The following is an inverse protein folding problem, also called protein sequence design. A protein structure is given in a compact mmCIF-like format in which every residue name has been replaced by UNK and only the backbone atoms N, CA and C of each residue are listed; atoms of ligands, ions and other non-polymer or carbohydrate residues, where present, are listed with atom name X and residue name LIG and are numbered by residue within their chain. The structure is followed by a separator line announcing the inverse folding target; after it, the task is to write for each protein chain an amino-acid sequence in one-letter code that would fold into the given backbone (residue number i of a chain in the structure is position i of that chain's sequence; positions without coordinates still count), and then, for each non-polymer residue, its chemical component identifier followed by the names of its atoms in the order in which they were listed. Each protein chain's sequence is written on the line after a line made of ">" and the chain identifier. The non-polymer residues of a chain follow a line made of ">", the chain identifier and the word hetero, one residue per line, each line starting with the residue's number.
data_IF_413122055839
#
_entry.id   IF_413122055839
#
_cell.length_a   1.000
_cell.length_b   1.000
_cell.length_c   1.000
_cell.angle_alpha   90.00
_cell.angle_beta   90.00
_cell.angle_gamma   90.00
#
_symmetry.space_group_name_H-M   'P 1'
#
loop_
_entity.id
_entity.type
_entity.pdbx_description
1 polymer ?
#
# COMPACT_ATOMS: atom_id res chain seq x y z
N UNK A 1 -39.89 -57.48 2.83
CA UNK A 1 -39.23 -58.97 2.27
C UNK A 1 -37.28 -57.67 2.67
N UNK A 2 -36.69 -57.95 3.39
CA UNK A 2 -35.44 -57.26 3.92
C UNK A 2 -34.33 -57.48 3.23
N UNK A 3 -33.69 -56.97 2.83
CA UNK A 3 -32.27 -56.60 2.12
C UNK A 3 -31.51 -55.25 3.14
N UNK A 4 -30.64 -56.23 4.05
CA UNK A 4 -29.88 -55.06 4.62
C UNK A 4 -28.27 -55.42 4.27
N UNK A 5 -27.98 -54.47 3.69
CA UNK A 5 -26.08 -54.14 3.34
C UNK A 5 -26.31 -53.17 2.23
N UNK A 6 -25.27 -52.15 2.90
CA UNK A 6 -24.30 -51.46 3.36
C UNK A 6 -24.25 -49.59 3.92
N UNK A 7 -23.98 -49.66 5.05
CA UNK A 7 -23.86 -47.94 5.28
C UNK A 7 -22.05 -47.79 4.58
N UNK A 8 -22.49 -47.42 3.38
CA UNK A 8 -20.61 -46.32 3.06
C UNK A 8 -21.07 -45.30 3.45
N UNK A 9 -19.35 -45.23 4.39
CA UNK A 9 -18.77 -43.72 4.28
C UNK A 9 -18.81 -42.74 4.93
N UNK A 10 -18.46 -42.79 6.16
CA UNK A 10 -17.84 -41.74 6.83
C UNK A 10 -16.92 -40.94 6.41
N UNK A 11 -17.78 -39.88 5.72
CA UNK A 11 -17.77 -38.08 5.55
C UNK A 11 -16.45 -37.58 6.68
N UNK A 12 -15.32 -37.98 6.55
CA UNK A 12 -14.55 -36.93 7.19
C UNK A 12 -14.45 -35.41 7.26
N UNK A 13 -15.78 -35.44 8.09
CA UNK A 13 -15.61 -33.68 8.65
C UNK A 13 -14.21 -33.35 8.72
N UNK A 14 -13.66 -32.38 7.72
CA UNK A 14 -12.26 -31.58 8.14
C UNK A 14 -12.96 -30.43 9.10
N UNK A 15 -12.04 -30.83 10.47
CA UNK A 15 -12.82 -30.00 11.64
C UNK A 15 -11.28 -28.82 11.04
N UNK A 16 -11.98 -27.64 11.89
CA UNK A 16 -11.41 -25.81 11.64
C UNK A 16 -10.12 -26.39 11.82
N UNK A 17 -8.78 -25.98 10.68
CA UNK A 17 -7.73 -25.78 11.12
C UNK A 17 -7.40 -25.02 12.50
N UNK A 18 -6.33 -25.40 13.28
CA UNK A 18 -6.28 -24.77 14.32
C UNK A 18 -5.39 -23.47 13.98
N UNK A 19 -6.03 -22.46 14.38
CA UNK A 19 -5.33 -21.04 14.56
C UNK A 19 -3.99 -21.13 15.80
N UNK A 20 -3.11 -20.70 15.01
CA UNK A 20 -1.86 -21.10 16.43
C UNK A 20 -2.39 -19.29 16.85
N UNK A 21 -2.81 -20.23 17.94
CA UNK A 21 -2.53 -18.54 19.00
C UNK A 21 -0.94 -18.66 20.03
N UNK A 22 -0.57 -18.05 19.62
CA UNK A 22 0.61 -17.69 20.52
C UNK A 22 0.28 -16.62 21.69
N UNK A 23 0.31 -17.06 22.82
CA UNK A 23 0.08 -15.79 23.99
C UNK A 23 1.39 -15.89 24.83
N UNK A 24 1.88 -14.62 24.85
CA UNK A 24 3.21 -14.70 25.50
C UNK A 24 3.26 -13.39 26.35
N UNK A 25 3.96 -13.54 27.13
CA UNK A 25 4.19 -12.30 28.27
C UNK A 25 5.17 -11.32 28.17
N UNK A 26 5.04 -10.35 28.47
CA UNK A 26 6.06 -8.72 27.74
C UNK A 26 7.11 -9.06 28.62
N UNK A 27 8.09 -8.72 27.51
CA UNK A 27 9.73 -8.24 28.00
C UNK A 27 9.31 -6.84 28.12
N UNK A 28 9.43 -5.96 29.13
CA UNK A 28 9.71 -4.99 29.47
C UNK A 28 11.06 -3.60 28.78
N UNK A 29 10.51 -2.70 28.14
CA UNK A 29 11.10 -1.51 27.51
C UNK A 29 12.05 -1.72 26.16
N UNK A 30 12.42 -0.74 25.79
CA UNK A 30 11.97 0.81 25.35
C UNK A 30 11.67 1.13 24.26
N UNK A 31 10.71 1.79 23.69
CA UNK A 31 9.71 1.95 22.43
C UNK A 31 9.13 0.84 21.89
N UNK A 32 7.71 1.20 21.99
CA UNK A 32 6.58 -0.22 21.40
C UNK A 32 7.15 -0.78 19.88
N UNK A 33 7.13 0.45 18.91
CA UNK A 33 8.18 -0.31 17.84
C UNK A 33 9.46 0.29 17.40
N UNK A 34 10.19 -0.24 16.34
CA UNK A 34 11.19 -0.24 16.30
C UNK A 34 11.58 0.93 14.81
N UNK A 35 11.91 2.08 14.59
CA UNK A 35 11.72 2.97 14.06
C UNK A 35 13.49 2.97 13.15
N UNK A 36 14.28 2.42 13.19
CA UNK A 36 15.57 2.55 12.76
C UNK A 36 15.50 1.76 11.49
N UNK A 37 14.40 1.13 11.07
CA UNK A 37 14.56 1.08 9.29
C UNK A 37 13.30 0.45 8.73
N UNK A 38 12.73 0.43 7.84
CA UNK A 38 11.44 -0.09 7.24
C UNK A 38 11.38 -1.49 7.79
N UNK A 39 12.61 -2.37 7.32
CA UNK A 39 12.34 -3.66 8.31
C UNK A 39 12.18 -3.54 9.52
N UNK A 40 13.17 -3.28 10.00
CA UNK A 40 12.93 -3.71 11.71
C UNK A 40 11.51 -2.68 12.35
N UNK A 41 10.45 -1.99 11.29
CA UNK A 41 9.72 -1.35 11.94
C UNK A 41 7.94 -2.48 12.17
N UNK A 42 8.57 -3.05 10.05
CA UNK A 42 7.66 -4.15 9.97
C UNK A 42 8.03 -5.35 11.38
N UNK A 43 9.18 -5.93 11.16
CA UNK A 43 9.02 -6.88 12.42
C UNK A 43 8.94 -6.62 13.68
N UNK A 44 8.95 -5.33 14.21
CA UNK A 44 8.27 -5.17 15.43
C UNK A 44 6.98 -4.73 15.69
N UNK A 45 6.09 -4.55 14.63
CA UNK A 45 4.67 -4.21 14.21
C UNK A 45 4.24 -5.47 14.84
N UNK A 46 4.57 -7.15 13.71
CA UNK A 46 3.80 -8.20 13.95
C UNK A 46 4.70 -9.05 15.29
N UNK A 47 5.71 -8.51 15.57
CA UNK A 47 6.15 -9.24 17.06
C UNK A 47 5.24 -10.14 17.50
N UNK A 48 5.44 -11.45 17.49
CA UNK A 48 6.43 -12.33 18.06
C UNK A 48 7.14 -13.07 16.64
N UNK A 49 5.77 -13.14 15.57
CA UNK A 49 5.85 -13.20 13.88
C UNK A 49 7.03 -13.18 13.04
N UNK A 50 7.81 -13.85 12.85
CA UNK A 50 9.15 -13.56 12.06
C UNK A 50 8.74 -13.39 10.59
N UNK A 51 9.33 -12.31 9.82
CA UNK A 51 8.69 -11.92 8.86
C UNK A 51 8.38 -12.87 7.83
N UNK A 52 9.83 -13.75 7.36
CA UNK A 52 10.40 -14.99 6.68
C UNK A 52 8.73 -16.05 7.18
N UNK A 53 8.42 -16.46 8.03
CA UNK A 53 7.21 -16.96 8.55
C UNK A 53 6.03 -16.12 7.71
N UNK A 54 5.83 -15.23 8.27
CA UNK A 54 4.89 -14.06 7.63
C UNK A 54 4.35 -13.93 6.04
N UNK A 55 5.45 -13.93 5.46
CA UNK A 55 5.77 -14.01 3.60
C UNK A 55 5.53 -15.40 3.51
N UNK A 56 5.98 -16.39 4.28
CA UNK A 56 5.90 -17.24 3.56
C UNK A 56 4.48 -18.13 3.50
N UNK A 57 3.96 -17.95 4.79
CA UNK A 57 2.69 -18.77 5.44
C UNK A 57 1.28 -17.70 5.36
N UNK A 58 1.55 -16.91 5.81
CA UNK A 58 -0.22 -15.94 6.04
C UNK A 58 0.00 -14.88 4.84
N UNK A 59 0.87 -14.09 4.22
CA UNK A 59 0.95 -13.18 3.37
C UNK A 59 0.05 -13.79 2.06
N UNK A 60 -0.87 -12.93 1.92
CA UNK A 60 -1.63 -13.90 0.44
C UNK A 60 -3.03 -15.08 0.61
N UNK A 61 -2.22 -15.31 2.24
CA UNK A 61 -3.10 -16.76 2.24
C UNK A 61 -3.74 -16.88 3.05
N UNK A 62 -3.93 -16.56 4.26
CA UNK A 62 -4.92 -16.53 5.27
C UNK A 62 -4.54 -15.97 6.23
N UNK A 63 -5.42 -15.60 7.24
CA UNK A 63 -5.70 -14.42 8.39
C UNK A 63 -4.73 -14.65 9.61
N UNK A 64 -3.79 -13.71 9.87
CA UNK A 64 -3.24 -13.75 11.02
C UNK A 64 -3.30 -12.79 12.00
N UNK A 65 -3.45 -13.87 13.08
CA UNK A 65 -4.10 -13.19 14.69
C UNK A 65 -2.78 -13.00 15.30
N UNK A 66 -2.21 -11.97 16.15
CA UNK A 66 -1.82 -11.74 16.95
C UNK A 66 -2.26 -11.25 18.46
N UNK A 67 -2.88 -12.16 19.00
CA UNK A 67 -3.40 -11.68 20.94
C UNK A 67 -2.40 -11.26 21.78
N UNK A 68 -2.29 -9.93 22.14
CA UNK A 68 -1.29 -9.47 22.73
C UNK A 68 -1.81 -9.07 24.66
N UNK A 69 -0.58 -9.36 25.72
CA UNK A 69 -1.35 -9.04 26.69
C UNK A 69 0.35 -7.99 27.56
N UNK A 70 0.39 -7.02 26.67
CA UNK A 70 1.29 -6.32 27.23
C UNK A 70 0.80 -4.74 26.71
N UNK A 71 0.65 -3.92 28.85
CA UNK A 71 0.34 -2.87 29.03
C UNK A 71 0.78 -1.53 27.85
N UNK A 72 2.41 -1.47 27.77
CA UNK A 72 3.09 -0.73 27.36
C UNK A 72 2.57 -0.45 25.56
N UNK A 73 2.44 -1.82 25.19
CA UNK A 73 1.60 -1.76 23.38
C UNK A 73 0.95 -1.23 23.65
N UNK A 74 -0.60 -1.73 24.54
CA UNK A 74 -1.83 -1.40 24.66
C UNK A 74 -1.93 0.51 24.31
N UNK A 75 -0.99 0.91 25.51
CA UNK A 75 -0.79 2.12 25.70
C UNK A 75 -0.32 2.81 24.44
N UNK A 76 0.71 2.31 23.62
CA UNK A 76 1.00 2.57 22.57
C UNK A 76 0.06 2.90 21.46
N UNK A 77 -0.34 1.47 21.22
CA UNK A 77 -1.96 1.81 20.14
C UNK A 77 -2.89 2.39 20.42
N UNK A 78 -3.19 2.59 21.82
CA UNK A 78 -4.39 3.93 22.25
C UNK A 78 -3.93 5.08 21.89
N UNK A 79 -2.42 5.63 21.92
CA UNK A 79 -1.77 6.93 21.48
C UNK A 79 -2.31 7.40 19.83
N UNK A 80 -2.32 6.49 18.75
CA UNK A 80 -2.10 6.90 17.15
C UNK A 80 -3.50 7.56 16.74
N UNK A 81 -4.06 7.03 17.46
CA UNK A 81 -5.55 7.74 17.30
C UNK A 81 -6.71 7.39 18.65
N UNK A 82 -7.70 8.58 19.03
CA UNK A 82 -8.63 8.63 19.94
C UNK A 82 -9.56 9.36 19.23
N UNK A 83 -10.79 9.12 20.20
CA UNK A 83 -12.19 9.25 20.00
C UNK A 83 -12.31 10.86 20.11
N UNK A 84 -11.37 11.38 21.00
CA UNK A 84 -11.67 12.27 21.45
C UNK A 84 -10.50 13.37 20.45
N UNK A 85 -9.67 13.14 19.60
CA UNK A 85 -8.92 13.32 18.63
C UNK A 85 -10.03 14.20 17.18
N UNK A 86 -11.11 13.87 17.66
CA UNK A 86 -12.30 14.19 16.48
C UNK A 86 -12.57 16.05 16.45
N UNK A 87 -12.42 15.33 17.59
CA UNK A 87 -13.08 17.37 18.00
C UNK A 87 -12.00 18.47 17.42
N UNK A 88 -10.75 18.17 17.65
CA UNK A 88 -9.79 19.03 17.25
C UNK A 88 -9.67 18.48 15.76
N UNK A 89 -9.58 17.54 14.90
CA UNK A 89 -9.92 17.17 13.78
C UNK A 89 -10.88 17.82 12.91
N UNK A 90 -12.01 18.30 13.33
CA UNK A 90 -13.08 18.88 13.05
C UNK A 90 -12.85 19.95 12.82
N UNK A 91 -12.25 20.62 14.09
CA UNK A 91 -11.85 22.48 13.90
C UNK A 91 -10.69 22.86 12.72
N UNK A 92 -10.52 21.41 11.88
CA UNK A 92 -9.21 21.56 10.95
C UNK A 92 -10.30 21.70 9.44
N UNK A 93 -11.05 21.49 9.84
CA UNK A 93 -12.39 21.39 8.43
C UNK A 93 -12.70 20.28 7.85
N UNK A 94 -12.52 19.21 8.47
CA UNK A 94 -13.29 18.22 7.64
C UNK A 94 -14.78 18.10 6.71
N UNK A 95 -14.51 17.35 5.80
CA UNK A 95 -15.93 17.04 4.99
C UNK A 95 -16.41 15.54 5.49
N UNK A 96 -17.54 15.46 4.83
CA UNK A 96 -18.36 14.12 5.09
C UNK A 96 -17.78 13.76 3.65
N UNK A 97 -17.91 12.25 3.37
CA UNK A 97 -17.44 11.43 2.26
C UNK A 97 -16.07 11.00 2.43
N UNK A 98 -15.61 13.07 1.72
CA UNK A 98 -14.14 13.06 1.47
C UNK A 98 -13.32 12.32 3.07
N UNK A 99 -13.55 13.49 4.00
CA UNK A 99 -12.64 12.94 5.04
C UNK A 99 -12.84 11.88 6.74
N UNK A 100 -14.53 12.00 6.60
CA UNK A 100 -15.18 11.03 7.39
C UNK A 100 -16.33 10.62 6.53
N UNK A 101 -16.50 9.45 7.07
CA UNK A 101 -18.14 8.68 6.80
C UNK A 101 -18.75 8.30 8.07
N UNK A 102 -19.84 8.08 8.15
CA UNK A 102 -20.38 7.94 9.50
C UNK A 102 -22.13 7.06 9.02
N UNK A 103 -21.86 5.72 9.24
CA UNK A 103 -22.80 4.83 9.14
C UNK A 103 -23.11 3.57 9.93
N UNK A 104 -24.07 2.86 9.35
CA UNK A 104 -24.73 1.88 10.63
C UNK A 104 -24.84 0.54 9.84
N UNK A 105 -25.25 -0.66 10.24
CA UNK A 105 -25.18 -2.40 9.47
C UNK A 105 -26.73 -1.81 9.73
N UNK A 106 -27.64 -2.41 9.07
CA UNK A 106 -29.10 -2.33 8.87
C UNK A 106 -29.35 -3.12 8.01
N UNK A 107 -30.14 -4.40 8.72
CA UNK A 107 -30.80 -5.56 7.71
C UNK A 107 -29.75 -6.24 7.00
N UNK A 108 -28.18 -6.31 7.35
CA UNK A 108 -27.11 -6.84 6.26
C UNK A 108 -26.99 -5.55 5.59
N UNK A 109 -27.14 -4.32 6.14
CA UNK A 109 -26.92 -3.52 4.30
C UNK A 109 -26.56 -2.07 4.91
N UNK A 110 -25.27 -1.82 4.54
CA UNK A 110 -24.40 -0.30 4.94
C UNK A 110 -25.43 0.90 4.81
N UNK A 111 -25.84 1.20 5.96
CA UNK A 111 -26.89 2.55 5.52
C UNK A 111 -26.20 3.88 5.70
N UNK A 112 -25.59 5.04 5.02
CA UNK A 112 -25.05 5.62 5.17
C UNK A 112 -25.66 6.76 6.00
N UNK A 113 -25.29 8.08 6.60
CA UNK A 113 -25.98 8.93 7.19
C UNK A 113 -25.04 9.85 7.43
N UNK A 114 -24.43 10.05 6.69
CA UNK A 114 -23.52 11.47 6.17
C UNK A 114 -24.39 12.79 6.01
N UNK A 115 -23.94 14.17 6.21
CA UNK A 115 -24.92 15.25 5.90
C UNK A 115 -23.81 15.87 4.87
N UNK A 116 -24.49 16.20 4.04
CA UNK A 116 -23.33 17.46 3.10
C UNK A 116 -22.38 18.57 3.60
N UNK A 117 -21.33 18.85 3.11
CA UNK A 117 -20.51 19.35 3.08
C UNK A 117 -20.08 19.37 4.40
N UNK A 118 -19.51 20.18 5.34
CA UNK A 118 -18.76 19.87 6.53
C UNK A 118 -19.08 19.34 7.74
N UNK A 119 -18.22 18.35 8.16
CA UNK A 119 -18.42 17.30 9.36
C UNK A 119 -18.61 18.07 10.85
N UNK A 120 -19.38 18.59 11.76
CA UNK A 120 -19.06 19.15 13.09
C UNK A 120 -19.09 18.15 14.17
N UNK A 121 -17.76 18.33 14.67
CA UNK A 121 -17.99 17.08 15.64
C UNK A 121 -19.38 17.00 16.89
N UNK A 122 -20.28 17.87 16.91
CA UNK A 122 -21.43 17.61 17.55
C UNK A 122 -22.20 16.34 16.96
N UNK A 123 -22.84 17.11 15.61
CA UNK A 123 -22.69 16.12 14.56
C UNK A 123 -22.43 14.83 14.64
N UNK A 124 -21.40 14.28 14.97
CA UNK A 124 -20.60 13.65 14.62
C UNK A 124 -21.06 12.36 15.66
N UNK A 125 -21.16 12.73 17.14
CA UNK A 125 -21.20 12.74 18.34
C UNK A 125 -22.65 12.58 18.66
N UNK A 126 -23.55 13.25 18.09
CA UNK A 126 -25.15 13.26 17.90
C UNK A 126 -25.44 11.52 17.53
N UNK A 127 -24.86 11.61 15.99
CA UNK A 127 -25.25 10.15 15.32
C UNK A 127 -24.23 8.82 16.31
N UNK A 128 -22.77 9.19 16.26
CA UNK A 128 -22.92 8.05 17.64
C UNK A 128 -23.02 7.51 18.59
N UNK A 129 -23.52 8.32 19.82
CA UNK A 129 -24.18 8.39 20.89
C UNK A 129 -25.80 8.01 20.22
N UNK A 130 -26.80 9.00 19.83
CA UNK A 130 -27.94 8.21 19.20
C UNK A 130 -28.43 7.47 18.64
N UNK A 131 -27.87 7.34 17.27
CA UNK A 131 -28.34 6.23 16.52
C UNK A 131 -27.25 5.44 16.54
N UNK A 132 -25.98 5.26 17.61
CA UNK A 132 -25.51 3.69 17.01
C UNK A 132 -24.28 3.75 15.93
N UNK A 133 -24.31 4.83 15.18
CA UNK A 133 -23.23 4.58 14.27
C UNK A 133 -22.03 4.47 13.97
N UNK A 134 -21.36 4.12 13.55
CA UNK A 134 -20.01 4.15 13.43
C UNK A 134 -19.52 4.86 12.81
N UNK A 135 -18.68 5.85 13.24
CA UNK A 135 -17.66 7.07 12.46
C UNK A 135 -16.43 6.67 11.75
N UNK A 136 -16.07 6.60 10.28
CA UNK A 136 -14.89 5.96 9.79
C UNK A 136 -14.30 7.24 9.38
N UNK A 137 -13.19 7.67 9.73
CA UNK A 137 -12.43 8.76 9.90
C UNK A 137 -11.44 7.99 8.53
N UNK A 138 -11.25 8.98 6.99
CA UNK A 138 -10.15 8.53 6.12
C UNK A 138 -8.30 9.19 6.12
N UNK A 139 -7.60 8.46 6.47
CA UNK A 139 -6.04 9.16 5.77
C UNK A 139 -5.67 9.65 7.28
N UNK A 140 -5.78 9.24 8.01
CA UNK A 140 -5.65 9.46 9.03
C UNK A 140 -4.00 10.08 9.36
N UNK A 141 -3.06 9.45 8.95
CA UNK A 141 -1.66 9.84 8.78
C UNK A 141 -1.24 11.43 8.31
N UNK A 142 -2.58 12.09 7.90
CA UNK A 142 -2.28 13.79 7.41
C UNK A 142 -2.28 14.67 8.37
N UNK A 143 -2.72 13.97 9.79
CA UNK A 143 -2.86 14.75 10.77
C UNK A 143 -2.53 13.90 12.23
N UNK A 144 -1.97 12.28 12.18
CA UNK A 144 -1.68 12.35 13.45
C UNK A 144 0.21 11.62 12.97
N UNK A 145 1.16 12.38 13.59
CA UNK A 145 2.60 12.08 13.17
C UNK A 145 3.13 10.78 13.45
N UNK A 146 2.85 10.42 14.51
CA UNK A 146 2.99 8.69 14.50
C UNK A 146 2.30 7.47 13.65
N UNK A 147 1.39 7.67 13.00
CA UNK A 147 0.83 6.89 12.05
C UNK A 147 1.36 7.55 10.74
N UNK A 148 2.16 8.54 10.29
CA UNK A 148 2.48 8.86 8.74
C UNK A 148 4.18 8.16 9.25
N UNK A 149 4.53 8.24 10.41
CA UNK A 149 5.73 7.82 10.45
C UNK A 149 5.47 6.17 10.46
N UNK A 150 4.70 5.22 10.78
CA UNK A 150 4.71 3.94 10.68
C UNK A 150 4.15 4.10 9.32
N UNK A 151 3.42 4.90 8.69
CA UNK A 151 2.77 4.23 7.55
C UNK A 151 3.76 4.23 6.25
N UNK A 152 4.75 5.65 5.97
CA UNK A 152 5.86 6.24 5.27
C UNK A 152 6.72 4.78 5.58
N UNK A 153 7.35 4.33 6.51
CA UNK A 153 7.96 3.41 7.16
C UNK A 153 7.41 2.00 6.21
N UNK A 154 5.79 1.66 6.30
CA UNK A 154 5.94 0.78 6.01
C UNK A 154 5.76 0.56 4.20
N UNK A 155 5.39 2.05 3.36
CA UNK A 155 5.56 2.49 2.44
C UNK A 155 6.84 1.82 1.73
N UNK A 156 8.14 2.21 2.69
CA UNK A 156 9.29 1.69 2.27
C UNK A 156 9.68 0.57 2.19
N UNK A 157 8.76 -0.44 3.12
CA UNK A 157 9.01 -1.66 3.27
C UNK A 157 8.10 -2.58 2.06
N UNK A 158 6.65 -2.53 1.74
CA UNK A 158 6.01 -2.73 0.87
C UNK A 158 6.40 -2.56 -0.50
N UNK A 159 6.98 -1.48 -0.75
CA UNK A 159 6.54 -0.89 -2.33
C UNK A 159 5.83 -0.38 -2.47
N UNK A 160 4.80 -0.14 -2.06
CA UNK A 160 3.23 -0.21 -2.38
C UNK A 160 2.79 1.21 -1.49
N UNK A 161 1.76 1.51 -1.96
CA UNK A 161 1.16 2.84 -1.28
C UNK A 161 0.51 2.10 0.20
N UNK A 162 0.37 3.21 1.16
CA UNK A 162 0.13 2.60 2.60
C UNK A 162 -0.90 3.26 2.89
N UNK A 163 -2.56 3.33 3.12
CA UNK A 163 -3.17 4.20 3.12
C UNK A 163 -3.61 3.87 4.60
N UNK A 164 -4.82 4.40 5.55
CA UNK A 164 -5.39 3.80 6.73
C UNK A 164 -6.65 4.22 6.65
N UNK A 165 -7.69 3.74 7.32
CA UNK A 165 -8.90 3.88 7.98
C UNK A 165 -8.94 4.13 9.00
N UNK A 166 -9.49 4.85 10.08
CA UNK A 166 -9.96 4.52 11.86
C UNK A 166 -11.37 4.73 11.76
N UNK A 167 -11.65 3.34 12.45
CA UNK A 167 -13.32 2.71 12.57
C UNK A 167 -13.75 2.38 13.93
N UNK A 168 -14.59 4.13 14.65
CA UNK A 168 -15.17 3.97 15.63
C UNK A 168 -16.28 3.70 16.16
N UNK A 169 -16.44 2.01 16.55
CA UNK A 169 -17.92 1.92 16.55
C UNK A 169 -18.74 1.84 18.02
N UNK A 170 -19.84 2.64 18.39
CA UNK A 170 -20.25 2.60 20.03
C UNK A 170 -21.04 1.04 20.46
N UNK A 171 -20.87 0.82 21.45
CA UNK A 171 -21.38 0.13 22.32
C UNK A 171 -22.23 -0.95 21.64
N UNK A 172 -22.87 -1.79 21.83
CA UNK A 172 -23.89 -2.87 21.12
C UNK A 172 -24.49 -2.76 19.74
N UNK A 173 -23.28 -2.74 18.81
CA UNK A 173 -23.73 -1.88 17.42
C UNK A 173 -22.20 -2.45 16.51
N UNK A 174 -22.97 -2.27 15.49
CA UNK A 174 -22.15 -3.10 14.53
C UNK A 174 -22.28 -1.68 13.25
N UNK A 175 -21.31 -1.39 12.49
CA UNK A 175 -21.10 -0.53 11.60
C UNK A 175 -21.44 -0.84 9.84
N UNK A 176 -20.44 -1.56 9.40
CA UNK A 176 -20.39 -2.85 8.06
C UNK A 176 -21.04 -4.14 7.73
N UNK A 177 -22.13 -4.40 7.09
CA UNK A 177 -22.50 -5.88 6.97
C UNK A 177 -21.27 -6.46 6.45
N UNK A 178 -21.15 -7.80 6.41
CA UNK A 178 -20.29 -8.62 5.78
C UNK A 178 -19.89 -8.38 4.80
N UNK A 179 -18.13 -8.42 4.64
CA UNK A 179 -17.53 -7.74 2.93
C UNK A 179 -16.62 -8.58 2.56
N UNK A 180 -15.74 -8.06 1.57
CA UNK A 180 -13.97 -8.04 1.35
C UNK A 180 -14.08 -6.89 0.70
N UNK A 181 -12.54 -6.46 0.99
CA UNK A 181 -11.97 -5.46 0.25
C UNK A 181 -11.10 -6.10 -0.42
N UNK A 182 -10.72 -5.23 -1.42
CA UNK A 182 -9.24 -4.82 -2.16
C UNK A 182 -7.65 -4.63 -2.29
N UNK A 183 -7.99 -5.07 -0.53
CA UNK A 183 -6.56 -4.53 -0.13
C UNK A 183 -5.91 -5.43 0.92
N UNK A 184 -4.49 -5.41 1.14
CA UNK A 184 -4.25 -6.39 2.10
C UNK A 184 -4.28 -5.34 3.37
N UNK A 185 -4.52 -6.13 4.41
CA UNK A 185 -4.71 -5.13 5.70
C UNK A 185 -4.48 -5.75 6.98
N UNK A 186 -3.51 -4.51 7.88
CA UNK A 186 -3.27 -4.85 9.15
C UNK A 186 -4.39 -3.85 10.10
N UNK A 187 -5.06 -4.32 10.92
CA UNK A 187 -5.66 -3.78 11.71
C UNK A 187 -5.32 -3.81 13.32
N UNK A 188 -5.30 -2.59 13.50
CA UNK A 188 -4.60 -2.48 15.10
C UNK A 188 -5.21 -1.91 16.24
N UNK A 189 -5.85 -2.65 17.62
CA UNK A 189 -6.89 -2.30 18.34
C UNK A 189 -6.24 -1.08 18.79
N UNK A 190 -7.16 -0.23 19.37
CA UNK A 190 -6.86 1.11 19.70
C UNK A 190 -7.16 1.51 21.10
N UNK A 191 -8.61 0.99 21.23
CA UNK A 191 -9.40 1.72 22.31
C UNK A 191 -10.63 0.35 22.01
N UNK A 192 -11.09 -0.18 23.19
CA UNK A 192 -11.82 -0.56 23.77
C UNK A 192 -11.77 -2.17 23.25
N UNK A 193 -12.97 -3.19 22.84
CA UNK A 193 -13.30 -4.14 22.52
C UNK A 193 -13.83 -4.70 20.98
N UNK A 194 -13.55 -5.40 20.02
CA UNK A 194 -14.38 -5.78 19.19
C UNK A 194 -14.51 -7.41 19.08
N UNK A 195 -15.38 -7.38 18.48
CA UNK A 195 -15.69 -9.45 18.04
C UNK A 195 -16.13 -9.07 16.73
N UNK A 196 -15.31 -10.14 15.79
CA UNK A 196 -14.59 -10.32 14.87
C UNK A 196 -14.81 -11.71 14.26
N UNK A 197 -15.44 -11.95 13.30
CA UNK A 197 -15.43 -13.13 12.38
C UNK A 197 -15.31 -12.83 11.21
N UNK A 198 -14.44 -13.50 10.71
CA UNK A 198 -13.45 -13.78 9.17
C UNK A 198 -14.03 -15.44 8.59
N UNK A 199 -14.29 -15.09 7.34
CA UNK A 199 -14.77 -16.01 6.52
C UNK A 199 -13.87 -16.64 5.22
N UNK A 200 -13.66 -17.89 4.83
CA UNK A 200 -13.29 -17.95 3.56
C UNK A 200 -13.94 -17.15 2.36
N UNK A 201 -13.01 -16.89 1.54
CA UNK A 201 -13.07 -15.74 0.79
C UNK A 201 -14.16 -16.56 -0.19
N UNK A 202 -15.15 -15.64 -0.93
CA UNK A 202 -16.07 -16.38 -2.50
C UNK A 202 -15.29 -15.89 -3.60
N UNK A 203 -14.48 -14.72 -3.32
CA UNK A 203 -13.64 -14.59 -4.52
C UNK A 203 -12.11 -14.02 -3.49
N UNK A 204 -10.88 -15.24 -4.12
CA UNK A 204 -9.90 -14.96 -3.35
C UNK A 204 -8.94 -14.00 -4.23
N UNK A 205 -8.41 -13.19 -3.47
CA UNK A 205 -7.78 -12.19 -3.56
C UNK A 205 -8.02 -10.72 -4.98
N UNK A 206 -9.48 -11.18 -4.11
CA UNK A 206 -10.25 -9.93 -5.10
C UNK A 206 -9.30 -8.53 -5.19
N UNK A 207 -9.44 -7.93 -6.52
CA UNK A 207 -9.10 -6.95 -6.96
C UNK A 207 -10.07 -6.14 -6.60
N UNK A 208 -11.28 -6.36 -5.95
CA UNK A 208 -12.73 -5.49 -6.12
C UNK A 208 -13.20 -5.09 -4.74
N UNK A 209 -13.58 -4.25 -4.29
CA UNK A 209 -14.24 -4.54 -3.07
C UNK A 209 -15.83 -5.10 -2.78
N UNK A 210 -16.31 -6.16 -2.13
CA UNK A 210 -17.80 -6.30 -2.30
C UNK A 210 -18.33 -6.85 -1.03
N UNK A 211 -19.76 -6.30 -0.64
CA UNK A 211 -20.24 -6.61 0.10
C UNK A 211 -21.25 -7.96 -0.25
N UNK A 212 -20.96 -9.00 1.12
CA UNK A 212 -21.73 -10.14 1.34
C UNK A 212 -23.16 -10.66 1.50
N UNK A 213 -23.54 -11.50 1.45
CA UNK A 213 -24.65 -11.90 2.30
C UNK A 213 -24.51 -13.17 3.02
N UNK A 214 -25.15 -12.62 4.60
CA UNK A 214 -24.44 -13.92 5.58
C UNK A 214 -25.19 -15.28 5.50
N UNK A 215 -26.62 -15.56 4.45
CA UNK A 215 -26.81 -16.45 3.91
C UNK A 215 -25.89 -17.29 2.87
N UNK A 216 -24.72 -16.70 2.67
CA UNK A 216 -23.73 -16.96 1.54
C UNK A 216 -22.26 -17.38 2.05
N UNK A 217 -22.09 -16.94 2.98
CA UNK A 217 -20.43 -16.85 3.66
C UNK A 217 -20.03 -18.15 4.82
N UNK A 218 -21.23 -18.86 4.90
CA UNK A 218 -21.38 -20.17 5.55
C UNK A 218 -20.89 -19.50 7.06
N UNK A 219 -20.12 -20.64 7.75
CA UNK A 219 -19.78 -20.26 9.01
C UNK A 219 -18.45 -19.21 9.40
N UNK A 220 -18.07 -18.70 10.33
CA UNK A 220 -16.89 -18.03 10.15
C UNK A 220 -15.46 -19.29 10.13
N UNK A 221 -14.51 -18.95 9.66
CA UNK A 221 -13.40 -19.62 10.20
C UNK A 221 -12.43 -19.23 11.02
N UNK A 222 -12.77 -18.07 11.38
CA UNK A 222 -12.04 -17.54 12.37
C UNK A 222 -13.00 -16.31 13.33
N UNK A 223 -13.73 -16.85 14.86
CA UNK A 223 -14.28 -15.90 15.79
C UNK A 223 -13.56 -15.72 16.70
N UNK A 224 -13.10 -14.08 17.15
CA UNK A 224 -12.32 -13.76 18.24
C UNK A 224 -12.78 -12.04 18.80
N UNK A 225 -12.09 -11.89 19.81
CA UNK A 225 -12.31 -10.67 20.24
C UNK A 225 -11.10 -9.87 20.46
N UNK A 226 -11.12 -8.76 19.73
CA UNK A 226 -10.02 -7.75 19.54
C UNK A 226 -9.82 -7.27 20.90
N UNK A 227 -8.96 -7.22 21.78
CA UNK A 227 -8.40 -5.90 22.68
C UNK A 227 -7.48 -4.83 22.48
N UNK A 228 -6.94 -3.87 22.88
CA UNK A 228 -6.28 -3.09 22.85
C UNK A 228 -4.96 -3.21 22.74
N UNK A 229 -3.94 -2.92 21.61
CA UNK A 229 -2.78 -3.74 21.69
C UNK A 229 -2.84 -5.29 20.27
N UNK A 230 -3.66 -5.56 20.25
CA UNK A 230 -4.02 -6.50 18.89
C UNK A 230 -3.54 -6.12 17.48
N UNK A 231 -3.26 -7.19 17.06
CA UNK A 231 -3.13 -7.01 15.63
C UNK A 231 -3.86 -8.00 15.20
N UNK A 232 -4.95 -7.61 13.81
CA UNK A 232 -5.04 -8.79 12.51
C UNK A 232 -4.72 -8.44 11.92
N UNK A 233 -4.12 -9.50 10.76
CA UNK A 233 -4.22 -9.21 9.22
C UNK A 233 -4.75 -10.23 8.99
N UNK A 234 -5.21 -10.23 7.47
CA UNK A 234 -5.67 -10.77 6.60
C UNK A 234 -5.90 -10.74 4.98
N UNK A 235 -5.62 -11.16 4.07
CA UNK A 235 -5.03 -10.90 2.48
C UNK A 235 -7.38 -10.74 2.10
N UNK A 236 -6.57 -9.54 0.62
CA UNK A 236 -7.95 -9.03 -0.11
C UNK A 236 -8.94 -10.29 -0.39
N UNK A 237 -9.73 -9.92 -0.72
CA UNK A 237 -10.93 -10.76 -0.06
C UNK A 237 -11.68 -11.90 0.56
N UNK A 238 -10.23 -11.86 2.12
CA UNK A 238 -11.22 -12.64 2.98
C UNK A 238 -12.80 -11.57 3.33
N UNK A 239 -13.12 -12.43 3.41
CA UNK A 239 -14.93 -11.74 3.96
C UNK A 239 -14.56 -11.34 5.87
N UNK A 240 -15.25 -10.49 5.84
CA UNK A 240 -15.35 -10.16 7.62
C UNK A 240 -16.16 -9.11 8.08
N UNK A 241 -16.53 -9.34 9.39
CA UNK A 241 -17.38 -8.42 9.80
C UNK A 241 -17.39 -8.50 11.74
N UNK A 242 -17.75 -7.15 11.86
CA UNK A 242 -17.23 -6.69 13.21
C UNK A 242 -18.47 -6.09 14.35
N UNK A 243 -18.61 -6.38 15.24
CA UNK A 243 -19.48 -6.06 16.25
C UNK A 243 -18.67 -5.26 17.40
N UNK A 244 -19.13 -4.09 17.96
CA UNK A 244 -18.89 -4.19 19.49
C UNK A 244 -19.86 -4.39 20.34
N UNK A 245 -19.61 -5.04 21.39
CA UNK A 245 -20.40 -5.94 22.57
C UNK A 245 -21.50 -5.06 23.36
N UNK A 246 -22.50 -5.52 23.55
CA UNK A 246 -23.08 -4.70 24.43
C UNK A 246 -22.31 -4.43 25.87
N UNK A 247 -22.20 -3.69 26.54
CA UNK A 247 -21.92 -3.54 28.38
C UNK A 247 -20.35 -3.05 28.37
N UNK A 248 -19.73 -3.08 27.04
CA UNK A 248 -18.66 -2.46 27.10
C UNK A 248 -17.86 -1.36 26.50
N UNK A 249 -16.93 -0.68 26.53
CA UNK A 249 -16.83 0.77 26.20
C UNK A 249 -16.62 0.70 24.40
N UNK A 250 -16.87 2.26 23.86
CA UNK A 250 -16.88 1.90 21.98
C UNK A 250 -15.53 1.39 21.98
N UNK A 251 -15.51 0.66 20.61
CA UNK A 251 -14.24 0.26 19.98
C UNK A 251 -13.91 1.22 19.00
N UNK A 252 -12.33 1.27 19.13
CA UNK A 252 -11.67 2.00 17.69
C UNK A 252 -10.59 1.04 17.34
N UNK A 253 -10.45 1.23 16.04
CA UNK A 253 -9.30 0.10 15.32
C UNK A 253 -8.83 1.28 14.37
N UNK A 254 -7.44 1.29 13.85
CA UNK A 254 -7.13 1.66 12.79
C UNK A 254 -6.91 0.47 11.77
N UNK A 255 -7.26 0.43 10.47
CA UNK A 255 -6.92 -0.88 9.04
C UNK A 255 -5.97 0.47 8.28
N UNK A 256 -4.72 0.08 8.32
CA UNK A 256 -3.46 -0.02 7.91
C UNK A 256 -3.85 -0.91 6.53
N UNK A 257 -3.88 -0.57 5.16
CA UNK A 257 -4.22 -0.72 3.59
C UNK A 257 -3.09 -0.72 2.64
N UNK A 258 -2.54 -2.02 1.98
CA UNK A 258 -2.00 -1.74 1.13
C UNK A 258 -1.89 -2.66 -0.28
N UNK A 259 -1.47 -2.83 -1.03
CA UNK A 259 -1.15 -3.81 -2.55
C UNK A 259 -2.78 -3.68 -3.26
N UNK A 260 -3.15 -2.48 -3.40
CA UNK A 260 -4.32 -2.56 -3.96
C UNK A 260 -4.06 -1.81 -5.45
N UNK A 261 -4.25 -2.95 -6.68
CA UNK A 261 -3.78 -3.11 -8.15
C UNK A 261 -2.06 -3.19 -7.98
N UNK A 262 -1.38 -4.08 -6.76
CA UNK A 262 -0.11 -4.75 -7.10
C UNK A 262 -0.20 -6.02 -7.71
N UNK A 263 -0.44 -6.47 -8.36
CA UNK A 263 -0.73 -8.01 -8.45
C UNK A 263 0.19 -8.29 -9.90
N UNK A 264 0.63 -9.51 -10.43
CA UNK A 264 1.39 -9.64 -11.40
C UNK A 264 0.13 -9.51 -12.70
N UNK A 265 -0.59 -9.23 -12.61
CA UNK A 265 -1.96 -8.96 -13.52
C UNK A 265 -1.24 -7.51 -14.21
N UNK A 266 -1.19 -6.48 -12.87
CA UNK A 266 -1.14 -5.05 -13.24
C UNK A 266 0.08 -4.94 -13.69
N UNK A 267 1.37 -5.10 -13.33
CA UNK A 267 2.90 -5.60 -13.80
C UNK A 267 2.65 -5.88 -15.04
N UNK A 268 2.08 -6.70 -15.35
CA UNK A 268 1.89 -7.30 -16.84
C UNK A 268 1.53 -6.88 -17.83
N UNK A 269 0.39 -5.99 -17.62
CA UNK A 269 0.00 -4.74 -18.31
C UNK A 269 0.59 -3.26 -18.40
N UNK A 270 1.22 -2.87 -17.08
CA UNK A 270 2.25 -1.81 -17.55
C UNK A 270 3.47 -2.32 -18.11
N UNK A 271 3.80 -3.65 -17.88
CA UNK A 271 5.50 -3.49 -18.60
C UNK A 271 4.92 -4.07 -20.38
N UNK A 272 3.52 -4.47 -20.69
CA UNK A 272 3.06 -4.67 -22.09
C UNK A 272 3.15 -3.57 -22.75
N UNK A 273 2.23 -2.38 -22.30
CA UNK A 273 2.54 -1.28 -22.85
C UNK A 273 3.59 -0.51 -22.78
N UNK A 274 4.96 -0.43 -21.91
CA UNK A 274 5.68 -0.46 -22.40
C UNK A 274 6.60 -0.93 -23.77
N UNK A 275 6.43 -2.21 -23.87
CA UNK A 275 7.33 -3.03 -24.70
C UNK A 275 6.57 -2.78 -25.81
N UNK A 276 5.25 -3.15 -26.21
CA UNK A 276 4.40 -2.76 -26.99
C UNK A 276 4.85 -1.20 -27.68
N UNK A 277 4.86 0.00 -27.10
CA UNK A 277 5.39 0.96 -27.91
C UNK A 277 6.09 1.05 -28.14
N UNK A 278 7.68 0.35 -27.22
CA UNK A 278 8.91 0.34 -27.93
C UNK A 278 9.64 -0.32 -29.02
N UNK A 279 8.98 -1.32 -28.89
CA UNK A 279 8.59 -2.22 -30.22
C UNK A 279 8.13 -1.89 -31.50
N UNK A 280 7.49 -1.49 -31.16
CA UNK A 280 6.20 -0.54 -32.37
C UNK A 280 7.34 0.46 -32.71
N UNK A 281 8.14 0.78 -32.35
CA UNK A 281 9.16 1.74 -33.10
C UNK A 281 9.96 1.61 -34.14
N UNK A 282 10.42 -0.07 -34.00
CA UNK A 282 11.33 -0.65 -34.85
C UNK A 282 10.32 -1.44 -35.32
N UNK A 283 9.78 -2.04 -35.37
CA UNK A 283 8.78 -3.39 -35.94
C UNK A 283 7.41 -2.47 -36.79
N UNK A 284 7.55 -2.44 -37.85
CA UNK A 284 6.34 -1.56 -38.58
C UNK A 284 4.94 -2.77 -38.08
N UNK A 285 4.97 -3.86 -38.17
CA UNK A 285 3.55 -4.91 -37.73
C UNK A 285 3.06 -4.26 -36.54
N UNK A 286 3.26 -3.65 -35.82
CA UNK A 286 3.16 -3.24 -34.55
C UNK A 286 1.96 -1.85 -34.82
N UNK A 287 2.37 -1.25 -36.04
CA UNK A 287 2.00 -0.12 -35.99
C UNK A 287 1.35 0.17 -37.34
N UNK A 288 0.83 -1.18 -38.02
CA UNK A 288 -0.13 -1.35 -38.67
C UNK A 288 -1.82 -1.24 -38.31
N UNK A 289 -2.12 -0.71 -38.95
CA UNK A 289 -3.96 -0.52 -38.59
C UNK A 289 -4.70 -2.24 -38.67
N UNK A 290 -5.15 -2.16 -37.73
CA UNK A 290 -6.06 -3.56 -38.06
C UNK A 290 -6.94 -3.98 -39.08
N UNK A 291 -7.84 -4.76 -39.49
CA UNK A 291 -8.73 -5.06 -40.74
C UNK A 291 -9.89 -4.27 -40.53
N UNK A 292 -10.50 -3.36 -41.59
CA UNK A 292 -11.89 -2.66 -41.46
C UNK A 292 -12.83 -3.72 -41.08
N UNK A 293 -13.98 -2.84 -39.87
CA UNK A 293 -14.72 -3.36 -39.60
C UNK A 293 -14.87 -4.58 -38.67
N UNK A 294 -13.05 -4.83 -38.22
CA UNK A 294 -12.99 -5.98 -37.10
C UNK A 294 -13.60 -5.75 -35.98
N UNK A 295 -13.90 -4.46 -34.74
CA UNK A 295 -14.51 -4.19 -34.20
C UNK A 295 -15.75 -3.86 -34.56
N UNK A 296 -16.52 -4.48 -35.86
CA UNK A 296 -17.69 -4.56 -36.03
C UNK A 296 -17.93 -6.06 -35.75
N UNK A 297 -17.35 -7.06 -35.42
CA UNK A 297 -17.67 -8.70 -35.65
C UNK A 297 -18.09 -9.30 -34.14
N UNK A 298 -19.41 -9.71 -34.80
CA UNK A 298 -20.11 -10.44 -33.50
C UNK A 298 -18.62 -11.25 -32.84
N UNK A 299 -18.15 -12.15 -32.99
CA UNK A 299 -16.87 -13.11 -32.89
C UNK A 299 -15.41 -12.76 -32.98
N UNK A 300 -14.84 -13.44 -32.45
CA UNK A 300 -13.50 -13.31 -32.22
C UNK A 300 -12.81 -14.32 -33.72
N UNK A 301 -12.59 -13.25 -34.48
CA UNK A 301 -11.79 -13.82 -35.77
C UNK A 301 -10.64 -14.66 -35.67
N UNK A 302 -10.33 -15.78 -36.16
CA UNK A 302 -9.37 -16.85 -35.90
C UNK A 302 -8.26 -16.15 -36.19
N UNK A 303 -8.22 -14.91 -37.63
CA UNK A 303 -6.95 -14.19 -38.17
C UNK A 303 -6.42 -13.42 -36.95
N UNK A 304 -7.61 -12.63 -36.14
CA UNK A 304 -7.08 -11.75 -35.13
C UNK A 304 -6.45 -12.30 -34.27
N UNK A 305 -7.12 -13.61 -33.57
CA UNK A 305 -6.36 -14.48 -32.50
C UNK A 305 -5.27 -14.89 -32.70
N UNK A 306 -4.96 -15.56 -34.33
CA UNK A 306 -3.58 -15.70 -34.47
C UNK A 306 -2.34 -14.58 -34.40
N UNK A 307 -2.75 -13.85 -34.71
CA UNK A 307 -1.87 -12.54 -34.86
C UNK A 307 -1.32 -11.66 -33.06
N UNK A 308 -2.41 -11.67 -32.63
CA UNK A 308 -2.06 -11.12 -31.23
C UNK A 308 -1.59 -12.61 -30.48
N UNK A 309 -1.82 -13.76 -31.07
CA UNK A 309 -0.69 -14.89 -30.23
C UNK A 309 0.26 -14.84 -30.51
N UNK A 310 1.13 -14.51 -31.86
CA UNK A 310 2.31 -14.16 -32.74
C UNK A 310 2.78 -13.01 -32.07
N UNK A 311 2.25 -11.70 -31.63
CA UNK A 311 3.02 -10.42 -30.81
C UNK A 311 3.08 -10.86 -29.59
N UNK A 312 2.37 -11.61 -28.54
CA UNK A 312 2.73 -11.87 -27.19
C UNK A 312 3.92 -12.60 -27.07
N UNK A 313 4.16 -14.13 -27.73
CA UNK A 313 5.15 -14.86 -28.29
C UNK A 313 6.24 -14.12 -28.32
N UNK A 314 6.09 -13.10 -29.46
CA UNK A 314 7.55 -12.08 -29.80
C UNK A 314 7.50 -10.87 -28.70
N UNK A 315 6.95 -10.62 -28.02
CA UNK A 315 6.99 -9.75 -26.57
C UNK A 315 7.55 -10.68 -25.75
N UNK A 316 7.16 -11.86 -25.02
CA UNK A 316 7.91 -12.87 -24.12
C UNK A 316 9.51 -12.90 -24.64
N UNK A 317 9.58 -13.41 -26.18
CA UNK A 317 10.85 -13.54 -26.67
C UNK A 317 11.89 -12.60 -26.29
N UNK A 318 11.37 -11.09 -26.89
CA UNK A 318 12.11 -9.83 -26.56
C UNK A 318 12.46 -9.29 -24.72
N UNK A 319 11.32 -9.65 -24.28
CA UNK A 319 11.84 -9.92 -22.56
C UNK A 319 12.42 -10.30 -22.06
N UNK A 320 12.89 -11.84 -22.61
CA UNK A 320 13.75 -12.48 -22.10
C UNK A 320 15.32 -12.37 -22.28
N UNK A 321 14.91 -12.08 -24.31
CA UNK A 321 16.18 -11.29 -24.93
C UNK A 321 17.02 -10.54 -24.63
N UNK A 322 16.69 -9.37 -23.64
CA UNK A 322 16.75 -7.89 -23.12
C UNK A 322 16.60 -7.61 -22.03
N UNK A 323 17.44 -7.53 -20.73
CA UNK A 323 17.58 -6.90 -19.58
C UNK A 323 17.52 -5.35 -19.71
N UNK A 324 16.41 -5.01 -20.57
CA UNK A 324 16.19 -3.27 -21.03
C UNK A 324 15.36 -3.15 -19.69
N UNK A 325 15.77 -1.63 -19.16
CA UNK A 325 14.69 -1.11 -17.97
C UNK A 325 13.56 -0.61 -18.89
N UNK A 326 12.53 -0.80 -18.49
CA UNK A 326 11.44 -0.51 -19.20
C UNK A 326 10.30 0.69 -18.55
N UNK A 327 9.72 1.58 -19.40
CA UNK A 327 8.69 2.58 -18.37
C UNK A 327 7.79 2.05 -17.63
N UNK A 328 7.69 2.29 -16.82
CA UNK A 328 6.21 1.69 -15.84
C UNK A 328 5.82 3.08 -15.30
N UNK A 329 4.51 3.16 -15.54
CA UNK A 329 3.74 4.14 -15.04
C UNK A 329 2.83 3.25 -13.24
N UNK A 330 3.08 2.35 -13.31
CA UNK A 330 3.66 1.71 -11.49
C UNK A 330 4.52 2.40 -11.05
N UNK A 331 5.52 2.44 -11.10
CA UNK A 331 6.78 2.92 -10.41
C UNK A 331 6.76 4.57 -10.36
N UNK A 332 5.72 5.23 -11.08
CA UNK A 332 5.56 6.96 -11.38
C UNK A 332 4.30 6.46 -10.30
N UNK A 333 3.53 6.19 -10.47
CA UNK A 333 2.24 6.37 -9.77
C UNK A 333 2.13 5.96 -8.19
N UNK A 334 3.74 5.06 -7.76
CA UNK A 334 3.71 5.03 -6.47
C UNK A 334 4.61 6.43 -5.89
N UNK A 335 5.58 6.88 -6.63
CA UNK A 335 6.70 7.87 -6.32
C UNK A 335 5.86 8.90 -6.41
N UNK A 336 4.66 9.18 -7.04
CA UNK A 336 4.24 10.52 -7.33
C UNK A 336 2.88 10.64 -5.53
N UNK A 337 2.21 9.54 -5.55
CA UNK A 337 1.58 9.53 -4.93
C UNK A 337 1.71 9.10 -2.65
N UNK A 338 2.64 8.75 -2.63
CA UNK A 338 3.18 8.51 -1.26
C UNK A 338 3.57 9.02 -0.41
N UNK A 339 3.68 8.87 1.23
CA UNK A 339 3.85 9.87 1.70
C UNK A 339 5.27 10.44 1.64
N UNK A 340 5.83 11.72 2.18
CA UNK A 340 7.33 11.93 2.18
C UNK A 340 7.52 11.32 3.57
N UNK A 341 9.29 11.09 3.52
CA UNK A 341 9.89 10.84 4.70
C UNK A 341 9.37 11.56 5.85
N UNK A 342 9.55 10.53 7.05
CA UNK A 342 8.84 11.60 8.26
C UNK A 342 10.06 12.44 8.97
N UNK A 343 9.36 13.64 9.31
CA UNK A 343 10.53 14.65 9.82
C UNK A 343 9.61 14.67 11.07
N UNK A 344 10.80 14.90 11.89
CA UNK A 344 10.39 15.37 13.69
C UNK A 344 9.71 16.86 14.02
N UNK A 345 10.30 17.87 12.69
CA UNK A 345 10.57 19.31 12.56
C UNK A 345 9.84 19.61 11.68
N UNK A 346 10.86 20.59 10.74
CA UNK A 346 9.90 21.50 9.60
C UNK A 346 10.24 20.72 8.34
N UNK A 347 11.08 20.10 8.46
CA UNK A 347 11.56 18.75 7.33
C UNK A 347 12.54 19.76 6.36
N UNK A 348 13.73 20.33 7.15
CA UNK A 348 14.25 21.43 6.37
C UNK A 348 15.24 20.81 5.51
N UNK A 349 16.15 19.41 6.58
CA UNK A 349 16.87 18.65 5.20
C UNK A 349 16.49 17.68 4.42
N UNK A 350 14.74 17.66 4.29
CA UNK A 350 14.59 17.03 2.74
C UNK A 350 14.64 17.59 1.74
N UNK A 351 14.19 19.43 2.13
CA UNK A 351 14.32 20.50 0.88
C UNK A 351 15.63 21.07 0.67
N UNK A 352 16.31 21.35 1.88
CA UNK A 352 17.55 21.89 1.92
C UNK A 352 18.81 21.26 1.97
N UNK A 353 20.00 20.80 0.97
CA UNK A 353 21.10 20.17 1.05
C UNK A 353 21.73 20.81 2.62
N UNK A 354 22.22 19.79 3.15
CA UNK A 354 22.85 19.91 4.21
C UNK A 354 24.07 19.61 3.68
N UNK A 355 25.28 19.74 4.82
CA UNK A 355 26.63 19.86 4.61
C UNK A 355 27.68 20.37 4.31
N UNK A 356 28.74 19.61 3.59
CA UNK A 356 29.80 20.05 2.32
C UNK A 356 29.06 19.71 1.09
N UNK A 357 29.62 20.97 0.26
CA UNK A 357 29.13 20.47 -0.99
C UNK A 357 30.29 19.35 -1.84
N UNK A 358 29.82 18.10 -2.04
CA UNK A 358 30.91 17.26 -3.13
C UNK A 358 31.74 17.67 -4.00
N UNK A 359 32.68 16.80 -4.11
CA UNK A 359 33.45 17.03 -5.08
C UNK A 359 34.57 15.96 -5.03
N UNK A 360 34.65 15.95 -6.68
CA UNK A 360 35.84 14.78 -7.10
C UNK A 360 36.42 13.69 -6.45
N UNK A 361 37.15 14.27 -4.77
CA UNK A 361 37.60 13.39 -4.13
C UNK A 361 37.05 13.39 -2.96
N UNK A 362 35.62 13.43 -3.02
CA UNK A 362 34.35 13.24 -1.99
C UNK A 362 34.47 11.83 -1.81
N UNK A 363 33.52 11.75 -0.81
CA UNK A 363 33.62 10.18 -0.83
C UNK A 363 31.49 10.38 -0.70
N UNK A 364 31.03 9.73 -1.26
CA UNK A 364 29.42 10.21 -1.23
C UNK A 364 28.29 8.72 -0.87
N UNK A 365 27.37 9.25 -0.55
CA UNK A 365 26.48 8.11 0.29
C UNK A 365 24.93 8.66 -0.56
N UNK A 366 24.40 7.28 -0.45
CA UNK A 366 22.25 7.48 -1.14
C UNK A 366 21.65 8.01 -0.02
N UNK A 367 21.34 8.84 0.56
CA UNK A 367 20.59 9.21 1.58
C UNK A 367 18.80 8.95 0.91
N UNK A 368 18.27 8.50 1.58
CA UNK A 368 16.30 8.11 1.08
C UNK A 368 16.19 7.36 0.09
N UNK A 369 17.05 5.94 0.27
CA UNK A 369 17.22 5.26 -1.25
C UNK A 369 15.58 4.68 -1.12
N UNK A 370 15.31 4.06 -0.20
CA UNK A 370 13.78 3.75 -0.56
C UNK A 370 12.19 4.67 -0.93
N UNK A 371 13.10 6.00 -0.92
CA UNK A 371 12.06 7.21 -1.85
C UNK A 371 12.35 7.53 -2.98
N UNK A 372 13.20 6.83 -3.44
CA UNK A 372 13.46 7.36 -5.11
C UNK A 372 13.35 5.82 -6.18
N UNK A 373 12.71 6.51 -6.98
CA UNK A 373 12.83 5.47 -7.87
C UNK A 373 13.30 5.86 -9.75
N UNK A 374 13.99 5.23 -10.00
CA UNK A 374 14.46 4.87 -11.13
C UNK A 374 13.75 4.17 -12.61
N UNK A 375 13.86 5.38 -13.56
CA UNK A 375 13.00 4.93 -15.01
C UNK A 375 13.53 5.50 -15.94
N UNK A 376 13.05 4.60 -17.07
CA UNK A 376 13.86 5.27 -18.23
C UNK A 376 12.74 5.49 -19.11
N UNK A 377 12.64 6.86 -19.86
CA UNK A 377 12.10 7.34 -20.85
C UNK A 377 12.27 7.99 -21.91
N UNK A 378 11.90 7.66 -23.17
CA UNK A 378 12.37 8.78 -24.42
C UNK A 378 12.43 10.18 -23.81
N UNK A 379 13.40 10.84 -24.18
CA UNK A 379 13.44 12.54 -23.47
C UNK A 379 12.33 13.15 -23.75
N UNK A 380 11.57 13.89 -22.84
CA UNK A 380 10.43 13.71 -22.94
C UNK A 380 10.60 15.79 -23.75
N UNK A 381 11.51 16.31 -23.59
CA UNK A 381 11.93 18.03 -24.22
C UNK A 381 12.13 17.82 -25.37
N UNK A 382 12.53 16.87 -26.29
CA UNK A 382 13.00 16.70 -27.69
C UNK A 382 11.52 16.09 -28.52
N UNK A 383 10.94 16.88 -29.11
CA UNK A 383 9.55 16.49 -30.39
C UNK A 383 10.08 15.71 -31.58
N UNK A 384 11.45 15.28 -32.30
CA UNK A 384 11.84 14.50 -32.82
C UNK A 384 11.49 13.08 -32.66
N UNK A 385 11.63 12.19 -33.45
CA UNK A 385 10.89 10.92 -33.85
C UNK A 385 12.39 9.69 -33.29
N UNK A 386 13.70 10.51 -33.06
CA UNK A 386 14.81 9.63 -32.75
C UNK A 386 15.11 9.97 -31.10
N UNK A 387 13.88 10.34 -30.24
CA UNK A 387 14.43 10.40 -28.80
C UNK A 387 15.38 9.61 -28.62
N UNK A 388 16.61 9.96 -27.40
CA UNK A 388 17.51 9.02 -27.16
C UNK A 388 16.33 9.13 -25.43
N UNK A 389 17.24 7.80 -25.46
CA UNK A 389 16.73 7.16 -23.97
C UNK A 389 17.17 8.01 -22.75
N UNK A 390 16.69 8.53 -21.95
CA UNK A 390 17.07 9.27 -21.03
C UNK A 390 16.41 8.22 -19.58
N UNK A 391 17.65 8.71 -18.54
CA UNK A 391 17.81 7.63 -17.35
C UNK A 391 16.53 8.99 -16.49
N UNK A 392 15.41 8.93 -15.79
CA UNK A 392 14.71 9.75 -14.82
C UNK A 392 14.95 9.23 -13.26
N UNK A 393 15.21 9.99 -12.65
CA UNK A 393 15.08 9.72 -11.23
C UNK A 393 13.87 10.95 -10.81
N UNK A 394 13.09 10.30 -9.74
CA UNK A 394 12.04 10.75 -8.85
C UNK A 394 12.10 10.21 -7.60
N UNK A 395 11.78 11.43 -6.86
CA UNK A 395 11.87 10.98 -5.26
C UNK A 395 10.64 11.66 -4.70
N UNK A 396 10.30 11.04 -3.72
CA UNK A 396 9.43 11.38 -2.74
C UNK A 396 9.43 12.63 -1.45
N UNK A 397 10.37 12.92 -1.72
CA UNK A 397 11.13 13.85 -0.27
C UNK A 397 10.08 15.07 -0.26
N UNK A 398 9.26 15.32 -1.71
CA UNK A 398 8.54 16.92 -1.51
C UNK A 398 6.89 16.82 -1.86
N UNK A 399 6.77 15.17 -1.15
CA UNK A 399 5.37 14.99 -1.20
C UNK A 399 4.64 15.39 -0.66
N UNK A 400 3.28 15.68 -0.64
CA UNK A 400 2.56 16.17 0.39
C UNK A 400 2.05 15.54 1.58
N UNK A 401 2.09 15.21 2.69
CA UNK A 401 1.34 14.67 3.20
C UNK A 401 -0.06 14.70 3.48
N UNK A 402 -0.57 16.32 3.50
CA UNK A 402 -2.09 16.67 3.71
C UNK A 402 -2.93 15.98 2.71
N UNK A 403 -2.31 15.82 1.32
CA UNK A 403 -3.24 15.05 0.19
C UNK A 403 -2.75 13.80 0.18
N UNK A 404 -2.02 12.86 1.28
CA UNK A 404 -1.90 11.75 0.89
C UNK A 404 -3.51 10.76 0.95
N UNK A 405 -3.01 9.70 -0.24
CA UNK A 405 -4.53 8.74 -0.52
C UNK A 405 -5.81 9.40 -0.54
N UNK A 406 -5.64 11.13 -1.15
CA UNK A 406 -7.01 11.54 -1.18
C UNK A 406 -7.42 12.26 -2.42
N UNK A 407 -6.52 11.67 -3.50
CA UNK A 407 -6.82 11.37 -5.39
C UNK A 407 -7.29 13.00 -5.63
N UNK A 408 -6.65 13.76 -5.44
CA UNK A 408 -6.33 15.34 -5.53
C UNK A 408 -6.46 15.40 -7.14
N UNK A 409 -7.44 16.21 -7.41
CA UNK A 409 -7.17 16.55 -9.49
C UNK A 409 -5.93 17.47 -9.95
N UNK A 410 -5.72 17.92 -9.23
CA UNK A 410 -4.22 19.59 -9.51
C UNK A 410 -3.05 17.85 -10.12
N UNK A 411 -2.57 17.75 -11.29
CA UNK A 411 -1.89 17.14 -11.74
C UNK A 411 -0.25 18.01 -11.25
N UNK A 412 0.00 17.90 -10.12
CA UNK A 412 1.88 18.62 -9.56
C UNK A 412 2.37 18.39 -10.65
N UNK A 413 3.06 19.32 -11.31
CA UNK A 413 4.21 18.86 -12.42
C UNK A 413 5.00 18.27 -11.87
N UNK A 414 5.56 17.13 -11.59
CA UNK A 414 6.32 16.05 -11.08
C UNK A 414 7.59 16.34 -11.50
N UNK A 415 8.46 16.94 -11.04
CA UNK A 415 9.83 17.07 -11.80
C UNK A 415 11.30 16.35 -11.33
N UNK A 416 11.37 15.17 -12.05
CA UNK A 416 12.62 14.56 -11.92
C UNK A 416 13.68 15.03 -12.05
N UNK A 417 15.12 14.46 -11.62
CA UNK A 417 16.44 15.06 -11.99
C UNK A 417 16.41 13.63 -13.66
N UNK A 418 17.22 14.66 -14.50
CA UNK A 418 17.09 13.92 -16.09
C UNK A 418 19.16 13.71 -16.44
N UNK A 419 18.79 12.31 -16.51
CA UNK A 419 20.33 11.86 -16.68
C UNK A 419 20.77 11.23 -18.05
N UNK A 420 21.62 11.06 -19.66
CA UNK A 420 22.04 10.40 -19.99
C UNK A 420 21.95 9.06 -20.01
N UNK A 421 21.77 7.86 -21.00
CA UNK A 421 21.40 6.55 -20.48
C UNK A 421 22.96 5.83 -20.39
N UNK A 422 24.11 6.95 -20.78
CA UNK A 422 25.37 6.59 -20.10
C UNK A 422 25.58 6.66 -18.92
N UNK A 423 24.81 7.08 -18.13
CA UNK A 423 25.01 7.72 -16.60
C UNK A 423 24.31 6.35 -15.94
N UNK A 424 23.88 5.30 -16.48
CA UNK A 424 22.56 4.15 -15.70
C UNK A 424 23.25 3.50 -14.90
N UNK A 425 24.97 3.12 -15.25
CA UNK A 425 26.18 2.08 -14.12
C UNK A 425 26.93 2.84 -13.58
N UNK A 426 26.48 4.33 -13.46
CA UNK A 426 27.19 5.56 -12.63
C UNK A 426 26.05 5.36 -11.25
N UNK A 427 25.01 5.35 -11.57
CA UNK A 427 23.45 5.43 -10.66
C UNK A 427 23.72 3.87 -9.89
N UNK A 428 23.47 2.55 -10.77
CA UNK A 428 23.74 1.66 -9.91
C UNK A 428 24.75 1.33 -9.15
N UNK A 429 26.11 1.80 -9.38
CA UNK A 429 27.40 2.18 -8.42
C UNK A 429 26.99 2.98 -7.20
N UNK A 430 25.88 3.73 -7.47
CA UNK A 430 25.71 4.85 -6.22
C UNK A 430 24.35 3.88 -5.34
N UNK A 431 23.39 3.01 -5.84
CA UNK A 431 22.63 2.51 -5.45
C UNK A 431 23.04 1.47 -4.48
N UNK A 432 24.13 0.73 -5.55
CA UNK A 432 24.46 -0.79 -4.74
C UNK A 432 25.88 -0.52 -3.77
N UNK A 433 25.92 0.81 -3.14
CA UNK A 433 27.44 1.17 -2.59
C UNK A 433 26.77 1.53 -1.40
N UNK A 434 27.19 1.16 -0.11
CA UNK A 434 27.52 1.92 1.71
C UNK A 434 27.52 3.20 1.43
N UNK A 435 28.78 3.42 0.63
CA UNK A 435 29.58 4.66 0.27
C UNK A 435 30.48 4.64 -1.15
N UNK A 436 30.83 5.62 -1.32
CA UNK A 436 31.41 5.46 -2.92
C UNK A 436 32.27 6.92 -3.37
N UNK A 437 33.39 6.83 -3.67
CA UNK A 437 34.31 8.26 -4.41
C UNK A 437 33.99 8.21 -6.02
N UNK A 438 33.67 9.57 -5.34
CA UNK A 438 33.32 10.46 -6.53
C UNK A 438 33.94 9.83 -8.08
N UNK A 439 35.33 10.00 -7.87
CA UNK A 439 36.13 9.65 -8.94
C UNK A 439 36.60 7.98 -9.24
N UNK A 440 35.29 7.25 -8.39
CA UNK A 440 35.17 5.62 -9.24
C UNK A 440 34.14 5.42 -9.57
N UNK A 441 33.32 6.37 -9.95
CA UNK A 441 32.17 6.31 -10.79
C UNK A 441 31.82 5.92 -12.09
N UNK A 442 31.42 5.25 -12.87
CA UNK A 442 31.70 4.49 -14.15
C UNK A 442 31.06 5.48 -15.08
N UNK A 443 32.05 7.00 -15.27
CA UNK A 443 31.39 7.79 -16.45
C UNK A 443 33.01 8.22 -17.13
N UNK A 444 32.68 8.90 -18.13
CA UNK A 444 34.22 9.08 -18.77
C UNK A 444 35.15 9.65 -18.50
N UNK A 445 34.22 11.21 -18.14
CA UNK A 445 35.06 12.26 -17.61
C UNK A 445 34.71 12.70 -15.88
N UNK A 446 35.75 13.40 -15.36
CA UNK A 446 35.67 13.71 -13.93
C UNK A 446 34.64 14.70 -13.94
N UNK A 447 34.24 15.55 -14.89
CA UNK A 447 33.57 16.67 -14.76
C UNK A 447 31.84 16.17 -14.96
N UNK A 448 31.28 14.54 -15.48
CA UNK A 448 30.53 14.13 -15.62
C UNK A 448 30.09 13.38 -14.06
N UNK A 449 31.26 12.90 -13.60
CA UNK A 449 31.50 12.76 -11.78
C UNK A 449 30.72 13.51 -10.98
N UNK A 450 31.27 14.68 -10.98
CA UNK A 450 31.05 15.95 -10.47
C UNK A 450 29.82 16.32 -10.50
N UNK A 451 28.98 16.39 -11.94
CA UNK A 451 28.06 16.86 -12.00
C UNK A 451 26.87 16.01 -11.77
N UNK A 452 26.90 14.83 -12.04
CA UNK A 452 26.18 13.79 -11.68
C UNK A 452 25.83 13.89 -10.07
N UNK A 453 26.71 13.58 -9.05
CA UNK A 453 26.93 13.98 -7.82
C UNK A 453 26.21 14.99 -7.30
N UNK A 454 26.41 16.18 -8.03
CA UNK A 454 26.00 17.53 -7.28
C UNK A 454 24.66 17.23 -7.39
N UNK A 455 24.04 16.95 -9.11
CA UNK A 455 22.67 17.27 -9.10
C UNK A 455 21.92 16.20 -8.06
N UNK A 456 22.03 14.94 -7.91
CA UNK A 456 21.54 14.24 -6.78
C UNK A 456 22.01 15.08 -5.57
N UNK A 457 23.12 15.86 -5.05
CA UNK A 457 22.73 16.42 -3.78
C UNK A 457 21.54 17.28 -3.69
N UNK A 458 21.50 18.36 -4.75
CA UNK A 458 20.93 19.81 -5.25
C UNK A 458 19.38 18.69 -4.60
N UNK A 459 18.99 17.90 -4.47
CA UNK A 459 17.61 17.21 -4.03
C UNK A 459 17.68 16.80 -3.13
N UNK A 460 18.63 16.77 -2.09
CA UNK A 460 19.35 16.25 -1.04
C UNK A 460 19.43 14.70 -0.66
N UNK A 461 19.49 13.42 -2.19
CA UNK A 461 19.67 12.56 -2.22
C UNK A 461 21.23 12.22 -1.98
N UNK A 462 22.29 13.20 -1.70
CA UNK A 462 23.29 12.70 -1.04
C UNK A 462 23.69 13.36 -0.12
N UNK A 463 24.78 12.57 0.85
CA UNK A 463 25.75 13.10 1.93
C UNK A 463 26.92 12.89 1.50
N UNK A 464 27.67 13.78 2.30
CA UNK A 464 29.34 13.69 1.76
C UNK A 464 29.79 13.01 3.17
N UNK A 465 30.57 11.82 2.91
CA UNK A 465 31.11 11.26 4.21
C UNK A 465 32.43 11.73 4.94
#
# INVERSE_FOLDING_TARGET
>A
MPKKAKPTGSGKEEGPAPCKQMKLEAAGGPSALNFDSPSSLFESLISPIKTETFFKEFWEQKPLLIQRDDPALATYYGSLFKLTDLKSLCSRGMYYGRDVNVCRCVNGKKKVLNKDGKAHFLQLRKDFDQKRATIQFHQPQRFKDELWRIQEKLECYFGSLVGSNVYITPAGSQGLPPHYDDVEVFILQLEGEKHWRLYHPTVPLAREYSVEAEERIGRPVHEFMLKPGDLLYFPRGTIHQADTPAGLAHSTHVTISTYQNNSWGDFLLDTISGLVFDTAKEDVELRTGIPRQLLLQVESTTVATRRLSGFLRTLADRLEGTKELLSSDMKKDFIMHRLPPYSAGDGAELSTPGGKLPRLDSVVRLQFKDHIVLTVLPDQDQSDEAQEKMVYIYHSLKNSRETHMMGNEEETEFHGLRFPLSHLDALKQIWNSPAISVKDLKLTTDEEKESLVLSLWTECLIQVV
#
